data_IF_070398367246
#
_entry.id   IF_070398367246
#
_cell.length_a   1.000
_cell.length_b   1.000
_cell.length_c   1.000
_cell.angle_alpha   90.00
_cell.angle_beta   90.00
_cell.angle_gamma   90.00
#
_symmetry.space_group_name_H-M   'P 1'
#
loop_
_entity.id
_entity.type
_entity.pdbx_description
1 polymer ?
#
# COMPACT_ATOMS: atom_id res chain seq x y z
N UNK A 1 14.72 12.03 -22.18
CA UNK A 1 13.94 12.35 -20.34
C UNK A 1 12.51 12.08 -19.98
N UNK A 2 12.15 11.35 -19.31
CA UNK A 2 11.10 11.15 -18.38
C UNK A 2 10.09 12.17 -18.42
N UNK A 3 9.04 12.40 -19.28
CA UNK A 3 8.05 13.24 -18.59
C UNK A 3 7.80 13.37 -16.89
N UNK A 4 8.01 14.89 -16.72
CA UNK A 4 7.36 15.15 -15.33
C UNK A 4 6.57 14.56 -14.84
N UNK A 5 5.86 14.40 -15.18
CA UNK A 5 4.06 13.83 -14.87
C UNK A 5 3.68 12.53 -14.78
N UNK A 6 4.94 12.09 -15.39
CA UNK A 6 4.58 10.33 -15.31
C UNK A 6 4.34 9.70 -14.36
N UNK A 7 3.09 9.21 -13.71
CA UNK A 7 2.82 7.94 -12.70
C UNK A 7 3.36 6.56 -12.79
N UNK A 8 3.74 5.70 -12.19
CA UNK A 8 3.70 4.46 -12.49
C UNK A 8 2.91 3.70 -11.45
N UNK A 9 1.70 2.46 -11.47
CA UNK A 9 1.40 1.91 -11.11
C UNK A 9 1.76 0.72 -11.03
N UNK A 10 2.10 0.57 -9.94
CA UNK A 10 2.44 -0.98 -9.18
C UNK A 10 1.13 -1.90 -8.95
N UNK A 11 0.93 -3.20 -9.67
CA UNK A 11 -0.08 -4.24 -9.07
C UNK A 11 0.77 -5.81 -9.03
N UNK A 12 0.69 -6.19 -7.74
CA UNK A 12 1.32 -7.67 -7.71
C UNK A 12 0.67 -8.44 -8.48
N UNK A 13 1.71 -8.94 -8.94
CA UNK A 13 1.37 -9.59 -10.41
C UNK A 13 0.70 -11.23 -10.88
N UNK A 14 -0.18 -11.55 -8.97
CA UNK A 14 -0.93 -12.65 -9.10
C UNK A 14 -2.35 -12.47 -8.57
N UNK A 15 -2.42 -10.44 -8.70
CA UNK A 15 -4.26 -9.99 -8.24
C UNK A 15 -4.32 -9.26 -9.57
N UNK A 16 -5.81 -9.00 -10.14
CA UNK A 16 -6.28 -8.42 -10.48
C UNK A 16 -7.14 -7.09 -9.74
N UNK A 17 -6.51 -5.99 -10.21
CA UNK A 17 -6.92 -5.28 -9.35
C UNK A 17 -8.95 -4.31 -10.08
N UNK A 18 -9.78 -5.46 -10.00
CA UNK A 18 -10.90 -4.85 -10.52
C UNK A 18 -11.31 -3.10 -10.58
N UNK A 19 -10.70 -2.30 -10.03
CA UNK A 19 -11.24 -0.87 -10.00
C UNK A 19 -10.37 -0.21 -10.43
N UNK A 20 -9.06 -0.59 -11.09
CA UNK A 20 -8.04 0.51 -11.49
C UNK A 20 -8.40 1.56 -11.97
N UNK A 21 -9.46 1.63 -13.07
CA UNK A 21 -10.18 2.79 -13.50
C UNK A 21 -10.18 3.93 -12.75
N UNK A 22 -10.94 3.14 -11.66
CA UNK A 22 -11.31 4.12 -11.28
C UNK A 22 -10.01 5.28 -9.71
N UNK A 23 -9.45 4.16 -9.11
CA UNK A 23 -8.07 4.48 -8.30
C UNK A 23 -6.72 5.58 -9.64
N UNK A 24 -7.14 5.06 -10.92
CA UNK A 24 -6.41 6.23 -11.19
C UNK A 24 -7.09 7.59 -11.71
N UNK A 25 -8.22 7.19 -11.89
CA UNK A 25 -9.34 9.14 -11.71
C UNK A 25 -9.17 9.63 -10.78
N UNK A 26 -8.83 8.86 -9.63
CA UNK A 26 -8.81 9.33 -7.89
C UNK A 26 -7.53 9.89 -7.40
N UNK A 27 -6.71 9.44 -8.19
CA UNK A 27 -5.15 9.56 -7.62
C UNK A 27 -4.84 10.80 -9.01
N UNK A 28 -4.89 12.41 -9.07
CA UNK A 28 -4.80 12.96 -9.91
C UNK A 28 -3.42 13.25 -9.53
N UNK A 29 -2.68 13.90 -8.73
CA UNK A 29 -1.76 14.68 -8.02
C UNK A 29 -0.65 13.85 -8.71
N UNK A 30 0.18 14.30 -9.60
CA UNK A 30 1.75 13.76 -9.91
C UNK A 30 2.71 13.53 -8.92
N UNK A 31 2.68 14.20 -7.80
CA UNK A 31 3.53 14.48 -6.48
C UNK A 31 3.31 13.88 -5.78
N UNK A 32 2.30 13.16 -5.91
CA UNK A 32 1.48 12.09 -4.49
C UNK A 32 2.14 10.94 -4.55
N UNK A 33 2.18 9.95 -3.66
CA UNK A 33 3.10 8.45 -3.36
C UNK A 33 1.01 8.24 -3.10
N UNK A 34 0.54 7.35 -3.59
CA UNK A 34 -0.77 6.47 -3.33
C UNK A 34 -0.57 5.14 -2.64
N UNK A 35 -0.57 4.91 -1.56
CA UNK A 35 -0.49 3.67 -0.85
C UNK A 35 -0.82 3.58 0.26
N UNK A 36 -1.95 2.27 0.20
CA UNK A 36 -2.36 2.06 2.24
C UNK A 36 -1.22 1.73 2.83
N UNK A 37 -1.04 2.48 4.09
CA UNK A 37 -0.04 2.15 5.52
C UNK A 37 -1.32 1.36 6.52
N UNK A 38 -0.60 0.62 6.78
CA UNK A 38 -1.12 -0.47 8.06
C UNK A 38 0.20 -0.32 8.95
N UNK A 39 -0.09 -0.91 10.27
CA UNK A 39 0.49 -1.34 11.32
C UNK A 39 0.45 -2.57 11.15
N UNK A 40 1.82 -3.69 11.20
CA UNK A 40 2.08 -4.99 11.28
C UNK A 40 2.29 -4.91 12.64
N UNK A 41 1.84 -5.72 13.36
CA UNK A 41 1.32 -6.68 14.39
C UNK A 41 3.36 -7.00 14.82
N UNK A 42 4.04 -7.10 13.93
CA UNK A 42 5.51 -7.65 13.82
C UNK A 42 6.15 -6.87 14.08
N UNK A 43 6.36 -5.95 13.05
CA UNK A 43 8.04 -5.18 12.88
C UNK A 43 6.71 -3.51 12.41
N UNK A 44 6.13 -2.89 12.80
CA UNK A 44 5.76 -1.83 12.72
C UNK A 44 5.11 -1.40 11.95
N UNK A 45 5.46 -0.01 11.41
CA UNK A 45 4.31 0.40 9.82
C UNK A 45 4.62 -0.25 8.58
N UNK A 46 3.78 -0.85 7.57
CA UNK A 46 4.28 -0.77 6.48
C UNK A 46 3.46 -0.51 5.43
N UNK A 47 3.82 -0.37 3.99
CA UNK A 47 2.97 -0.03 3.17
C UNK A 47 2.31 -0.96 2.22
N UNK A 48 1.12 -1.24 1.87
CA UNK A 48 0.62 -2.46 1.26
C UNK A 48 0.92 -2.46 -0.16
N UNK A 49 1.64 -3.40 -0.35
CA UNK A 49 2.24 -3.77 -1.88
C UNK A 49 1.70 -3.92 -2.75
N UNK A 50 0.34 -4.16 -2.89
CA UNK A 50 -0.80 -4.80 -3.50
C UNK A 50 -1.34 -3.95 -4.87
N UNK A 51 -1.45 -2.45 -4.72
CA UNK A 51 -1.15 -1.35 -5.47
C UNK A 51 -0.60 0.17 -5.23
N UNK A 52 0.05 0.45 -5.60
CA UNK A 52 0.95 1.80 -5.23
C UNK A 52 1.16 2.12 -6.77
N UNK A 53 1.13 3.98 -6.48
CA UNK A 53 0.81 4.65 -7.45
C UNK A 53 1.53 5.84 -6.75
N UNK A 54 2.62 6.00 -7.95
CA UNK A 54 3.63 7.13 -7.15
C UNK A 54 4.78 7.70 -8.80
N UNK A 55 5.23 8.89 -8.51
CA UNK A 55 5.61 9.40 -9.39
C UNK A 55 7.12 8.55 -9.87
N UNK A 56 7.66 8.82 -11.44
CA UNK A 56 8.57 8.14 -11.73
C UNK A 56 9.46 8.29 -10.43
N UNK A 57 10.10 9.62 -10.46
CA UNK A 57 11.01 10.14 -9.66
C UNK A 57 10.84 9.54 -8.25
N UNK A 58 9.96 8.90 -7.49
CA UNK A 58 9.78 8.25 -6.59
C UNK A 58 10.35 6.57 -6.62
N UNK A 59 10.13 6.51 -7.52
CA UNK A 59 10.94 4.87 -7.65
C UNK A 59 12.28 5.07 -8.25
N UNK A 60 12.86 5.99 -9.01
CA UNK A 60 14.27 6.16 -9.22
C UNK A 60 15.09 6.85 -8.00
N UNK A 61 14.88 7.72 -7.20
CA UNK A 61 15.23 8.22 -6.95
C UNK A 61 15.39 7.47 -4.89
N UNK A 62 14.21 7.05 -5.08
CA UNK A 62 14.20 6.91 -3.13
C UNK A 62 13.92 5.21 -3.09
N UNK A 63 12.99 4.61 -3.97
CA UNK A 63 12.41 3.04 -3.97
C UNK A 63 13.88 1.98 -4.61
N UNK A 64 14.05 2.14 -5.46
CA UNK A 64 15.31 1.28 -6.66
C UNK A 64 17.02 1.15 -5.47
N UNK A 65 17.14 2.36 -5.62
CA UNK A 65 18.21 2.38 -4.92
C UNK A 65 18.51 1.66 -2.83
N UNK A 66 17.43 1.53 -2.72
CA UNK A 66 16.71 0.72 -1.57
C UNK A 66 16.88 -0.58 -2.03
N UNK A 67 16.51 -1.30 -2.92
CA UNK A 67 16.04 -2.86 -3.37
C UNK A 67 16.82 -3.57 -2.35
N UNK A 68 18.28 -3.23 -2.19
CA UNK A 68 19.15 -4.68 -1.50
C UNK A 68 19.07 -4.53 -0.07
N UNK A 69 18.31 -3.68 0.42
CA UNK A 69 17.70 -3.97 1.77
C UNK A 69 16.87 -4.93 2.19
N UNK A 70 15.66 -5.33 0.80
CA UNK A 70 14.51 -6.09 0.73
C UNK A 70 15.36 -7.54 1.55
N UNK A 71 15.02 -8.35 2.33
CA UNK A 71 15.75 -9.22 2.66
C UNK A 71 14.62 -10.14 3.79
N UNK A 72 14.13 -11.11 3.07
CA UNK A 72 13.01 -11.19 3.58
C UNK A 72 13.15 -12.96 4.79
N UNK A 73 14.64 -13.08 4.93
CA UNK A 73 15.43 -13.74 5.93
C UNK A 73 16.19 -13.23 7.84
N UNK A 74 15.71 -11.71 6.98
CA UNK A 74 15.86 -10.67 8.23
C UNK A 74 14.40 -10.21 8.46
N UNK A 75 13.79 -10.59 8.00
CA UNK A 75 11.93 -9.94 8.07
C UNK A 75 12.15 -8.82 7.53
N UNK A 76 13.15 -8.14 6.45
CA UNK A 76 12.84 -6.66 5.84
C UNK A 76 12.24 -7.19 4.31
N UNK A 77 10.44 -6.80 4.38
CA UNK A 77 10.12 -7.36 3.42
C UNK A 77 10.34 -6.00 2.67
N UNK A 78 9.86 -6.10 1.42
CA UNK A 78 9.25 -4.77 0.43
C UNK A 78 8.53 -4.17 0.63
N UNK A 79 7.73 -4.22 1.75
CA UNK A 79 6.47 -3.40 2.44
C UNK A 79 7.34 -2.30 3.64
N UNK A 80 8.08 -2.95 4.06
CA UNK A 80 8.89 -2.05 4.73
C UNK A 80 10.12 -1.13 4.19
N UNK A 81 10.48 -1.64 2.72
CA UNK A 81 11.56 -0.60 2.12
C UNK A 81 10.60 0.48 1.51
N UNK A 82 9.44 0.07 1.05
CA UNK A 82 8.27 1.05 0.83
C UNK A 82 7.77 1.84 1.72
N UNK A 83 7.17 1.63 2.65
CA UNK A 83 7.13 2.58 4.02
C UNK A 83 7.87 3.53 3.89
N UNK A 84 9.54 3.36 4.07
CA UNK A 84 10.67 3.78 4.82
C UNK A 84 11.17 4.45 3.51
N UNK A 85 10.91 4.52 2.02
CA UNK A 85 10.78 5.07 0.83
C UNK A 85 9.98 6.69 0.70
N UNK A 86 8.49 6.12 1.21
CA UNK A 86 7.42 7.21 1.26
C UNK A 86 7.43 8.34 2.16
N UNK A 87 8.15 7.66 3.65
CA UNK A 87 8.61 8.54 4.65
C UNK A 87 9.86 9.12 4.17
N UNK A 88 10.71 8.95 3.48
CA UNK A 88 11.16 9.75 2.74
C UNK A 88 11.09 10.76 1.34
N UNK A 89 10.34 10.48 1.12
CA UNK A 89 9.52 11.42 0.11
C UNK A 89 9.06 12.77 0.99
N UNK A 90 8.04 11.95 1.55
CA UNK A 90 6.99 13.37 2.46
C UNK A 90 8.58 14.12 3.23
N UNK A 91 9.37 13.65 3.95
CA UNK A 91 10.38 14.23 4.20
C UNK A 91 11.13 15.59 3.06
N UNK A 92 11.49 15.05 1.82
CA UNK A 92 11.65 16.04 0.70
C UNK A 92 10.50 16.57 0.14
N UNK A 93 9.55 16.97 0.98
CA UNK A 93 8.39 17.79 0.31
C UNK A 93 7.14 17.13 -0.96
N UNK A 94 7.48 15.95 -0.67
CA UNK A 94 6.32 15.30 -1.83
C UNK A 94 5.33 15.20 -0.93
N UNK A 95 4.50 14.31 -1.08
CA UNK A 95 2.78 14.23 -0.79
C UNK A 95 2.64 12.23 -0.58
N UNK A 96 2.27 12.37 0.41
CA UNK A 96 1.53 10.33 0.71
C UNK A 96 -0.01 10.57 0.87
N UNK A 97 -0.50 9.93 0.49
CA UNK A 97 -2.39 10.04 0.23
C UNK A 97 -2.49 8.44 0.43
N UNK A 98 -3.74 7.97 1.06
CA UNK A 98 -4.25 6.40 1.08
C UNK A 98 -5.30 6.63 0.13
N UNK A 99 -5.32 5.79 -0.62
CA UNK A 99 -6.29 5.19 -1.67
C UNK A 99 -7.49 5.69 -1.00
N UNK A 100 -8.70 6.67 -1.70
CA UNK A 100 -10.16 6.93 -1.09
C UNK A 100 -11.03 5.94 -1.14
N UNK A 101 -11.36 5.42 -2.29
CA UNK A 101 -11.51 4.31 -3.03
C UNK A 101 -10.43 2.59 -2.25
N UNK A 102 -10.82 1.77 -1.98
CA UNK A 102 -10.21 0.82 -1.39
C UNK A 102 -9.93 -0.37 -2.45
N UNK A 103 -8.79 -0.43 -3.02
CA UNK A 103 -8.40 -1.38 -4.42
C UNK A 103 -8.95 -2.40 -3.92
N UNK A 104 -10.03 -2.72 -4.87
CA UNK A 104 -10.60 -4.29 -5.22
C UNK A 104 -9.97 -5.33 -5.74
N UNK A 105 -9.50 -6.13 -5.16
CA UNK A 105 -8.21 -7.39 -5.71
C UNK A 105 -8.93 -8.82 -5.35
N UNK A 106 -8.67 -9.32 -6.68
CA UNK A 106 -9.03 -10.60 -6.73
C UNK A 106 -7.61 -11.24 -7.34
N UNK A 107 -7.88 -12.66 -6.53
CA UNK A 107 -6.51 -13.58 -7.18
C UNK A 107 -6.08 -14.31 -6.06
N UNK A 108 -5.06 -14.87 -6.07
CA UNK A 108 -4.70 -15.63 -5.01
C UNK A 108 -3.24 -14.99 -4.16
N UNK A 109 -3.37 -15.16 -3.14
CA UNK A 109 -2.24 -15.01 -1.93
C UNK A 109 -1.08 -15.95 -2.53
N UNK A 110 0.32 -15.01 -2.60
CA UNK A 110 1.36 -15.99 -3.45
C UNK A 110 2.08 -16.16 -1.87
N UNK A 111 2.16 -15.87 -0.84
CA UNK A 111 2.62 -16.22 0.33
C UNK A 111 1.65 -17.37 0.89
N UNK A 112 0.58 -17.35 1.16
CA UNK A 112 -0.92 -18.09 1.70
C UNK A 112 -1.41 -19.12 1.08
N UNK A 113 -1.71 -18.68 -0.35
CA UNK A 113 -2.23 -19.51 -1.15
C UNK A 113 -3.95 -19.38 -1.14
N UNK A 114 -4.35 -18.27 -0.25
CA UNK A 114 -5.41 -18.39 0.23
C UNK A 114 -5.49 -17.14 -1.18
N UNK A 115 -7.24 -17.68 -1.08
CA UNK A 115 -8.01 -16.66 -2.11
C UNK A 115 -8.48 -15.41 -1.25
N UNK A 116 -7.96 -14.30 -2.78
CA UNK A 116 -7.97 -12.76 -2.18
C UNK A 116 -9.30 -12.47 -2.89
N UNK A 117 -10.17 -11.89 -1.90
CA UNK A 117 -11.85 -11.46 -3.04
C UNK A 117 -12.02 -10.16 -1.92
N UNK A 118 -11.45 -9.30 -2.22
CA UNK A 118 -11.78 -7.64 -1.34
C UNK A 118 -12.95 -6.99 -2.18
N UNK A 119 -14.17 -8.00 -2.44
CA UNK A 119 -15.43 -7.53 -2.33
C UNK A 119 -15.99 -6.74 -1.09
N UNK A 120 -15.98 -5.38 -0.58
CA UNK A 120 -15.97 -4.98 0.57
C UNK A 120 -17.86 -4.57 0.54
N UNK A 121 -18.47 -4.96 1.83
CA UNK A 121 -19.76 -4.66 2.26
C UNK A 121 -19.77 -2.99 2.35
N UNK A 122 -20.71 -2.59 2.10
CA UNK A 122 -21.48 -1.46 2.34
C UNK A 122 -21.27 -0.77 3.54
N UNK A 123 -20.57 -1.66 4.57
CA UNK A 123 -20.41 -1.62 6.42
C UNK A 123 -19.07 -1.14 6.15
N UNK A 124 -18.24 -1.80 5.98
CA UNK A 124 -17.12 -2.49 5.37
C UNK A 124 -16.16 -0.78 4.57
N UNK A 125 -17.28 -0.60 3.61
CA UNK A 125 -16.73 0.66 2.91
C UNK A 125 -16.85 2.17 3.67
N UNK A 126 -17.90 1.89 4.71
CA UNK A 126 -18.00 3.25 5.06
C UNK A 126 -17.05 3.27 6.13
N UNK A 127 -16.38 2.12 7.23
CA UNK A 127 -15.64 1.80 7.89
C UNK A 127 -14.57 2.58 7.14
N UNK A 128 -14.11 2.04 6.44
CA UNK A 128 -12.88 2.53 5.61
C UNK A 128 -12.54 3.70 5.44
N UNK A 129 -13.43 4.29 4.89
CA UNK A 129 -13.81 5.89 4.78
C UNK A 129 -13.77 6.58 5.97
N UNK A 130 -14.26 6.23 7.46
CA UNK A 130 -14.17 6.91 8.34
C UNK A 130 -12.83 7.08 8.83
N UNK A 131 -11.94 5.72 8.59
CA UNK A 131 -10.97 5.55 9.07
C UNK A 131 -9.48 6.29 8.28
N UNK A 132 -9.73 6.54 6.58
CA UNK A 132 -9.15 7.56 5.90
C UNK A 132 -9.06 8.74 6.49
N UNK A 133 -10.43 9.11 6.85
CA UNK A 133 -10.27 10.73 7.04
C UNK A 133 -9.48 10.52 8.44
N UNK A 134 -9.75 10.35 9.60
CA UNK A 134 -9.34 9.92 11.01
C UNK A 134 -7.66 10.02 10.33
N UNK A 135 -7.22 8.90 9.49
CA UNK A 135 -5.64 8.89 9.28
C UNK A 135 -5.23 10.35 8.85
N UNK A 136 -5.76 10.51 7.49
CA UNK A 136 -5.46 11.56 6.57
C UNK A 136 -5.51 13.12 7.26
N UNK A 137 -6.27 13.44 8.45
CA UNK A 137 -6.46 14.69 8.56
C UNK A 137 -5.86 14.99 10.33
N UNK A 138 -6.19 13.48 10.87
CA UNK A 138 -6.10 13.61 12.12
C UNK A 138 -4.83 13.03 12.73
N UNK A 139 -3.80 12.54 11.67
CA UNK A 139 -2.80 11.83 12.18
C UNK A 139 -3.23 10.10 13.33
N UNK A 140 -4.33 9.88 13.12
CA UNK A 140 -4.21 8.59 14.19
C UNK A 140 -3.74 7.16 13.23
N UNK A 141 -3.06 7.09 14.56
CA UNK A 141 -1.93 5.68 13.61
C UNK A 141 -2.74 4.44 14.40
N UNK A 142 -3.68 4.51 15.26
CA UNK A 142 -4.39 2.70 15.82
C UNK A 142 -5.93 2.26 14.68
N UNK A 143 -4.87 1.49 13.65
CA UNK A 143 -5.84 0.77 12.91
C UNK A 143 -5.01 -1.04 11.99
N UNK A 144 -5.30 -1.54 12.78
CA UNK A 144 -5.37 -3.13 12.17
C UNK A 144 -6.35 -2.90 10.48
N UNK A 145 -5.61 -3.59 9.96
CA UNK A 145 -6.01 -3.35 8.28
C UNK A 145 -7.09 -4.44 8.51
N UNK A 146 -8.58 -3.61 8.39
CA UNK A 146 -9.36 -4.93 7.82
C UNK A 146 -9.19 -6.15 6.57
N UNK A 147 -8.53 -6.03 6.25
CA UNK A 147 -7.91 -7.08 5.29
C UNK A 147 -7.49 -8.12 5.74
N UNK A 148 -6.67 -7.49 6.56
CA UNK A 148 -6.09 -8.96 7.52
C UNK A 148 -6.62 -9.68 8.75
N UNK A 149 -8.16 -9.83 8.22
CA UNK A 149 -8.63 -10.74 9.41
C UNK A 149 -8.47 -12.54 9.40
N UNK A 150 -7.84 -12.82 10.04
CA UNK A 150 -7.63 -14.10 10.22
C UNK A 150 -6.62 -15.26 9.71
N UNK A 151 -5.98 -15.20 9.75
CA UNK A 151 -5.52 -16.56 9.01
C UNK A 151 -5.24 -16.88 10.59
N UNK A 152 -5.35 -17.94 11.67
CA UNK A 152 -5.01 -18.70 12.71
C UNK A 152 -3.75 -18.67 13.31
N UNK A 153 -3.15 -18.20 14.11
CA UNK A 153 -1.66 -18.39 14.48
C UNK A 153 -1.62 -20.15 14.73
N UNK A 154 -1.18 -20.34 13.88
CA UNK A 154 -0.87 -21.70 13.57
C UNK A 154 0.54 -21.41 14.55
N UNK A 155 0.89 -21.89 16.18
CA UNK A 155 2.27 -22.13 16.70
C UNK A 155 3.28 -23.17 15.65
N UNK A 156 3.93 -21.99 15.08
CA UNK A 156 5.76 -22.66 14.73
C UNK A 156 6.04 -23.80 16.09
N UNK A 157 5.72 -25.27 15.94
CA UNK A 157 6.55 -26.22 16.87
C UNK A 157 8.15 -26.02 16.39
#
# INVERSE_FOLDING_TARGET
TTPPHLQIVKITGRLLCLNINDLCRSCKDVNTVYANISKDDWDGNIATSQVVMAPVSFFKELFLPRREEINDSKCRHFEHVLYDSIQDWTKKNGHHCMFWTPPAMEGVSGTSGAKISSAMSATQLLRYRIMFVLRQYFGYRGYENPFYHGQPKNPIE
#
